data_IF_216931502013
#
_entry.id   IF_216931502013
#
_cell.length_a   1.000
_cell.length_b   1.000
_cell.length_c   1.000
_cell.angle_alpha   90.00
_cell.angle_beta   90.00
_cell.angle_gamma   90.00
#
_symmetry.space_group_name_H-M   'P 1'
#
loop_
_entity.id
_entity.type
_entity.pdbx_description
1 polymer ?
#
# COMPACT_ATOMS: atom_id res chain seq x y z
N UNK A 1 -52.91 -24.67 -54.85
CA UNK A 1 -54.32 -24.27 -55.44
C UNK A 1 -54.83 -23.92 -54.28
N UNK A 2 -55.36 -22.75 -53.82
CA UNK A 2 -56.57 -22.01 -53.40
C UNK A 2 -57.49 -22.84 -52.72
N UNK A 3 -57.98 -22.65 -51.68
CA UNK A 3 -59.80 -22.78 -50.88
C UNK A 3 -59.34 -21.75 -49.53
N UNK A 4 -59.88 -20.98 -49.43
CA UNK A 4 -60.99 -19.84 -49.16
C UNK A 4 -62.10 -20.23 -47.95
N UNK A 5 -61.64 -19.98 -46.75
CA UNK A 5 -62.64 -19.13 -46.21
C UNK A 5 -63.63 -19.93 -45.48
N UNK A 6 -64.18 -20.31 -43.98
CA UNK A 6 -65.48 -19.86 -43.73
C UNK A 6 -65.15 -19.68 -42.36
N UNK A 7 -65.43 -18.63 -41.56
CA UNK A 7 -66.13 -18.76 -40.31
C UNK A 7 -65.43 -18.70 -38.41
N UNK A 8 -65.53 -17.20 -38.04
CA UNK A 8 -65.93 -16.96 -37.00
C UNK A 8 -65.29 -17.64 -35.76
N UNK A 9 -64.93 -17.15 -34.89
CA UNK A 9 -64.98 -16.79 -33.39
C UNK A 9 -64.09 -15.53 -32.76
N UNK A 10 -64.97 -14.62 -32.40
CA UNK A 10 -64.29 -12.88 -31.74
C UNK A 10 -63.54 -13.82 -30.42
N UNK A 11 -62.30 -13.27 -30.17
CA UNK A 11 -61.96 -13.00 -29.13
C UNK A 11 -61.15 -12.00 -28.72
N UNK A 12 -61.77 -10.59 -28.68
CA UNK A 12 -61.61 -9.08 -28.34
C UNK A 12 -60.69 -9.56 -26.98
N UNK A 13 -59.15 -9.30 -27.30
CA UNK A 13 -58.34 -8.72 -26.24
C UNK A 13 -57.99 -6.89 -26.54
N UNK A 14 -59.36 -6.40 -25.65
CA UNK A 14 -59.20 -4.89 -25.42
C UNK A 14 -57.86 -5.25 -24.04
N UNK A 15 -56.52 -4.26 -24.75
CA UNK A 15 -55.81 -4.00 -23.82
C UNK A 15 -56.02 -3.19 -22.80
N UNK A 16 -56.26 -3.21 -21.79
CA UNK A 16 -57.42 -2.33 -20.93
C UNK A 16 -55.97 -1.70 -19.89
N UNK A 17 -55.83 -0.41 -20.61
CA UNK A 17 -55.12 0.56 -19.77
C UNK A 17 -55.22 0.99 -18.71
N UNK A 18 -54.90 0.75 -17.85
CA UNK A 18 -55.63 1.44 -16.34
C UNK A 18 -55.13 3.05 -16.08
N UNK A 19 -55.97 3.65 -16.23
CA UNK A 19 -55.68 5.03 -15.94
C UNK A 19 -54.89 4.90 -14.57
N UNK A 20 -53.83 5.66 -14.79
CA UNK A 20 -53.12 6.50 -13.82
C UNK A 20 -53.66 7.22 -12.11
N UNK A 21 -54.12 6.42 -11.30
CA UNK A 21 -54.90 7.18 -10.34
C UNK A 21 -54.28 8.60 -9.66
N UNK A 22 -54.39 9.82 -9.45
CA UNK A 22 -54.33 11.05 -8.85
C UNK A 22 -52.94 11.12 -8.27
N UNK A 23 -52.71 10.36 -7.03
CA UNK A 23 -51.76 10.21 -6.13
C UNK A 23 -50.59 9.16 -7.12
N UNK A 24 -50.68 8.64 -8.14
CA UNK A 24 -49.59 8.22 -8.88
C UNK A 24 -49.01 8.30 -9.60
N UNK A 25 -50.12 9.52 -10.62
CA UNK A 25 -49.49 11.11 -10.88
C UNK A 25 -48.39 12.25 -10.40
N UNK A 26 -49.12 12.03 -9.34
CA UNK A 26 -48.40 13.23 -8.20
C UNK A 26 -47.12 12.40 -7.64
N UNK A 27 -46.85 11.08 -7.34
CA UNK A 27 -45.61 10.34 -7.02
C UNK A 27 -44.44 10.74 -7.99
N UNK A 28 -45.27 10.26 -9.57
CA UNK A 28 -44.50 10.27 -10.45
C UNK A 28 -43.94 11.88 -11.18
N UNK A 29 -44.62 12.47 -11.03
CA UNK A 29 -44.54 14.17 -11.58
C UNK A 29 -43.33 14.26 -10.10
N UNK A 30 -43.48 14.15 -8.98
CA UNK A 30 -42.67 14.54 -7.87
C UNK A 30 -41.37 14.33 -8.27
N UNK A 31 -40.78 12.96 -8.47
CA UNK A 31 -39.70 11.96 -8.81
C UNK A 31 -38.89 12.94 -9.85
N UNK A 32 -39.76 12.84 -11.01
CA UNK A 32 -39.27 13.22 -12.34
C UNK A 32 -38.58 14.76 -12.36
N UNK A 33 -39.60 15.43 -11.43
CA UNK A 33 -39.36 17.00 -10.79
C UNK A 33 -37.84 17.18 -10.05
N UNK A 34 -37.92 15.76 -9.21
CA UNK A 34 -36.57 16.21 -8.39
C UNK A 34 -35.28 15.75 -8.93
N UNK A 35 -35.38 14.72 -10.07
CA UNK A 35 -34.03 14.46 -10.68
C UNK A 35 -33.79 15.11 -12.39
N UNK A 36 -34.91 16.02 -12.50
CA UNK A 36 -34.84 17.38 -13.69
C UNK A 36 -34.29 18.04 -13.32
N UNK A 37 -33.49 18.29 -11.57
CA UNK A 37 -33.39 19.64 -11.09
C UNK A 37 -31.73 19.34 -10.30
N UNK A 38 -31.44 18.06 -10.96
CA UNK A 38 -30.25 17.71 -10.95
C UNK A 38 -29.22 18.31 -11.83
N UNK A 39 -28.03 19.20 -11.20
CA UNK A 39 -26.95 19.09 -12.29
C UNK A 39 -26.73 18.36 -13.30
N UNK A 40 -26.58 18.29 -14.74
CA UNK A 40 -26.43 17.76 -15.71
C UNK A 40 -24.95 16.50 -15.49
N UNK A 41 -24.31 17.29 -14.58
CA UNK A 41 -22.79 16.51 -14.24
C UNK A 41 -23.29 15.67 -12.86
N UNK A 42 -24.22 15.39 -12.47
CA UNK A 42 -24.36 14.49 -11.27
C UNK A 42 -25.50 12.98 -12.07
N UNK A 43 -26.09 13.36 -12.95
CA UNK A 43 -26.72 12.13 -13.48
C UNK A 43 -26.13 11.45 -15.02
N UNK A 44 -24.39 11.43 -14.58
CA UNK A 44 -23.60 10.60 -15.35
C UNK A 44 -22.87 9.49 -14.55
N UNK A 45 -22.19 8.88 -15.66
CA UNK A 45 -21.42 7.67 -14.92
C UNK A 45 -20.36 8.13 -14.19
N UNK A 46 -20.33 8.28 -12.95
CA UNK A 46 -19.04 8.76 -12.67
C UNK A 46 -18.04 7.82 -12.57
N UNK A 47 -17.11 7.48 -13.58
CA UNK A 47 -15.77 6.73 -13.92
C UNK A 47 -15.11 7.00 -12.92
N UNK A 48 -14.39 6.35 -11.95
CA UNK A 48 -13.48 6.73 -10.81
C UNK A 48 -12.25 6.46 -11.84
N UNK A 49 -11.35 7.68 -12.22
CA UNK A 49 -10.32 7.52 -13.28
C UNK A 49 -9.55 6.67 -12.57
N UNK A 50 -8.71 5.68 -13.18
CA UNK A 50 -7.60 4.77 -12.40
C UNK A 50 -6.22 5.59 -12.35
N UNK A 51 -6.48 6.95 -12.35
CA UNK A 51 -5.36 7.79 -12.58
C UNK A 51 -4.79 8.13 -11.15
N UNK A 52 -3.70 8.00 -10.50
CA UNK A 52 -3.30 8.45 -8.98
C UNK A 52 -3.82 9.54 -8.46
N UNK A 53 -4.47 9.49 -7.37
CA UNK A 53 -5.12 10.82 -6.72
C UNK A 53 -4.08 11.97 -6.26
N UNK A 54 -2.55 11.75 -5.98
CA UNK A 54 -1.35 12.47 -6.20
C UNK A 54 -0.54 11.77 -6.55
N UNK A 55 0.10 13.03 -7.83
CA UNK A 55 1.30 12.48 -8.81
C UNK A 55 2.29 12.67 -7.73
N UNK A 56 2.26 13.22 -7.46
CA UNK A 56 3.75 13.77 -6.75
C UNK A 56 3.99 12.82 -5.33
N UNK A 57 4.97 12.44 -4.98
CA UNK A 57 5.37 11.21 -4.29
C UNK A 57 7.24 11.01 -3.70
N UNK A 58 7.45 11.63 -2.68
CA UNK A 58 8.46 11.69 -1.93
C UNK A 58 8.50 10.17 -1.43
N UNK A 59 9.81 9.47 -2.03
CA UNK A 59 10.21 7.92 -1.45
C UNK A 59 11.60 7.52 -0.76
N UNK A 60 11.38 7.66 0.54
CA UNK A 60 12.68 7.37 1.53
C UNK A 60 13.58 6.18 0.87
N UNK A 61 15.07 6.00 0.99
CA UNK A 61 16.05 5.21 1.00
C UNK A 61 17.12 5.31 2.10
N UNK A 62 17.49 4.37 2.32
CA UNK A 62 18.60 3.74 2.54
C UNK A 62 19.56 3.27 1.55
N UNK A 63 20.92 3.84 1.31
CA UNK A 63 21.72 3.41 0.40
C UNK A 63 22.05 1.69 0.83
N UNK A 64 21.39 0.80 0.71
CA UNK A 64 22.16 -0.77 1.03
C UNK A 64 21.17 -1.26 -0.18
N UNK A 65 21.86 -2.19 -0.87
CA UNK A 65 21.00 -2.91 -1.74
C UNK A 65 20.05 -3.65 -2.01
N UNK A 66 19.18 -3.63 -0.95
CA UNK A 66 17.83 -3.84 -0.81
C UNK A 66 16.89 -2.96 -1.53
N UNK A 67 17.24 -1.61 -1.58
CA UNK A 67 16.73 -0.36 -2.05
C UNK A 67 16.59 -0.26 -3.76
N UNK A 68 16.97 -1.30 -4.03
CA UNK A 68 17.54 -1.47 -5.91
C UNK A 68 15.87 -1.26 -6.60
N UNK A 69 14.85 -2.43 -5.82
CA UNK A 69 14.05 -2.36 -7.14
C UNK A 69 13.13 -1.25 -7.07
N UNK A 70 13.24 0.02 -6.15
CA UNK A 70 12.51 1.32 -6.05
C UNK A 70 13.60 2.27 -6.80
N UNK A 71 14.94 2.49 -6.80
CA UNK A 71 15.84 3.28 -7.59
C UNK A 71 15.55 2.83 -9.10
N UNK A 72 15.27 1.08 -9.24
CA UNK A 72 15.40 1.04 -10.88
C UNK A 72 14.08 1.20 -11.43
N UNK A 73 12.72 1.04 -10.38
CA UNK A 73 11.60 1.72 -10.91
C UNK A 73 11.75 3.25 -11.26
N UNK A 74 12.61 4.07 -10.50
CA UNK A 74 12.53 5.30 -10.80
C UNK A 74 13.33 5.65 -12.23
N UNK A 75 14.79 4.70 -12.04
CA UNK A 75 15.35 4.98 -13.39
C UNK A 75 14.97 4.67 -14.77
N UNK A 76 14.37 3.45 -14.83
CA UNK A 76 13.73 2.65 -15.70
C UNK A 76 12.44 3.85 -16.01
N UNK A 77 11.66 5.14 -15.42
CA UNK A 77 10.66 5.39 -15.51
C UNK A 77 9.45 4.73 -15.40
N UNK A 78 9.50 3.54 -14.34
CA UNK A 78 8.18 2.58 -14.55
C UNK A 78 7.22 3.59 -13.59
N UNK A 79 7.80 4.40 -12.50
CA UNK A 79 6.59 5.12 -11.93
C UNK A 79 5.82 5.99 -12.71
N UNK A 80 7.00 7.01 -13.39
CA UNK A 80 6.30 7.67 -14.63
C UNK A 80 5.07 7.04 -15.37
N UNK A 81 5.67 6.06 -15.96
CA UNK A 81 4.33 5.08 -16.69
C UNK A 81 3.60 4.82 -16.17
N UNK A 82 2.81 4.79 -14.71
CA UNK A 82 1.79 4.74 -13.76
C UNK A 82 1.55 6.50 -13.07
N UNK A 83 1.73 7.48 -13.87
CA UNK A 83 1.53 8.63 -13.31
C UNK A 83 1.67 9.22 -11.95
N UNK A 84 3.18 8.58 -11.47
CA UNK A 84 3.90 8.39 -10.33
C UNK A 84 5.08 9.47 -10.69
N UNK A 85 5.19 10.75 -9.86
CA UNK A 85 6.39 11.43 -10.35
C UNK A 85 6.91 11.67 -8.79
N UNK A 86 7.59 10.44 -8.64
CA UNK A 86 8.37 10.17 -7.43
C UNK A 86 10.08 11.27 -7.20
N UNK A 87 10.04 11.40 -6.14
CA UNK A 87 11.32 11.81 -5.56
C UNK A 87 12.52 10.69 -4.73
N UNK A 88 13.51 10.55 -5.03
CA UNK A 88 13.81 9.77 -4.45
C UNK A 88 14.90 9.94 -3.41
N UNK A 89 14.91 10.08 -1.89
CA UNK A 89 15.24 10.45 -0.98
C UNK A 89 16.01 9.82 -0.50
N UNK A 90 17.50 10.44 -0.34
CA UNK A 90 18.24 9.30 0.37
C UNK A 90 18.67 9.55 1.42
N UNK A 91 18.49 9.15 2.90
CA UNK A 91 18.41 9.28 4.24
C UNK A 91 19.35 8.81 4.44
N UNK A 92 19.93 9.60 5.79
CA UNK A 92 20.75 9.31 6.67
C UNK A 92 20.73 8.16 7.33
N UNK A 93 19.87 7.99 8.09
CA UNK A 93 19.63 7.23 8.82
C UNK A 93 18.24 6.50 9.16
N UNK A 94 17.96 4.96 9.88
CA UNK A 94 16.56 4.48 9.90
C UNK A 94 15.98 5.51 11.10
N UNK A 95 16.49 6.19 11.86
CA UNK A 95 15.72 7.13 12.69
C UNK A 95 14.80 8.46 11.83
N UNK A 96 15.90 8.47 11.04
CA UNK A 96 15.84 9.83 10.32
C UNK A 96 14.43 9.09 9.03
N UNK A 97 14.61 8.30 8.60
CA UNK A 97 13.50 7.38 7.51
C UNK A 97 12.22 7.39 8.50
N UNK A 98 11.79 7.13 9.80
CA UNK A 98 10.86 6.84 10.52
C UNK A 98 10.18 8.72 10.87
N UNK A 99 11.02 9.50 11.25
CA UNK A 99 10.74 10.85 11.51
C UNK A 99 10.13 11.44 10.36
N UNK A 100 10.55 11.62 8.88
CA UNK A 100 10.20 11.53 7.77
C UNK A 100 8.89 10.84 7.47
N UNK A 101 8.64 9.84 7.65
CA UNK A 101 7.42 9.11 7.42
C UNK A 101 6.22 9.85 8.42
N UNK A 102 6.61 9.32 9.45
CA UNK A 102 6.23 10.16 10.52
C UNK A 102 5.43 11.81 10.27
N UNK A 103 5.91 12.84 10.23
CA UNK A 103 5.90 14.10 9.76
C UNK A 103 5.26 14.40 8.37
N UNK A 104 5.22 12.49 7.17
CA UNK A 104 4.62 12.72 6.11
C UNK A 104 5.47 14.07 5.02
N UNK A 105 6.77 14.04 5.79
CA UNK A 105 7.82 14.47 4.38
C UNK A 105 8.19 13.40 3.31
N UNK A 106 8.28 12.26 3.73
CA UNK A 106 8.00 10.81 2.83
C UNK A 106 6.93 10.55 3.06
N UNK A 107 6.10 9.96 2.12
CA UNK A 107 4.96 9.43 1.62
C UNK A 107 4.97 7.87 1.40
N UNK A 108 6.37 7.40 1.24
CA UNK A 108 7.06 6.18 1.42
C UNK A 108 8.15 5.56 1.48
N UNK A 109 8.68 4.86 1.79
CA UNK A 109 9.80 4.71 2.31
C UNK A 109 10.45 3.20 2.01
N UNK A 110 11.80 2.65 1.67
CA UNK A 110 12.32 1.65 2.03
C UNK A 110 12.21 1.20 3.46
N UNK A 111 12.01 0.13 4.33
CA UNK A 111 11.93 0.09 5.67
C UNK A 111 11.68 -1.15 6.17
N UNK A 112 12.86 -0.89 7.52
CA UNK A 112 12.83 -2.46 7.87
C UNK A 112 11.65 -2.64 8.82
N UNK A 113 10.92 -3.93 8.81
CA UNK A 113 9.77 -4.64 8.37
C UNK A 113 9.52 -3.92 10.12
N UNK A 114 10.28 -4.93 11.30
CA UNK A 114 9.70 -3.97 12.48
C UNK A 114 9.71 -3.03 12.94
N UNK A 115 10.30 -2.26 12.15
CA UNK A 115 9.61 -0.19 12.44
C UNK A 115 8.45 -0.36 11.79
N UNK A 116 8.25 -0.71 11.03
CA UNK A 116 6.49 -0.44 10.51
C UNK A 116 5.29 -0.71 11.75
N UNK A 117 6.26 -1.61 12.48
CA UNK A 117 5.31 -2.88 13.26
C UNK A 117 5.41 -1.80 14.98
N UNK A 118 6.27 -1.05 14.82
CA UNK A 118 6.80 -0.42 16.17
C UNK A 118 5.71 0.71 16.11
N UNK A 119 5.98 1.40 14.41
CA UNK A 119 4.77 2.76 14.25
C UNK A 119 3.51 2.06 14.18
N UNK A 120 3.01 1.15 14.22
CA UNK A 120 1.56 0.90 13.95
C UNK A 120 1.39 0.68 15.68
N UNK A 121 2.00 0.36 16.14
CA UNK A 121 1.96 -0.22 17.66
C UNK A 121 2.36 0.86 18.90
N UNK A 122 3.01 1.62 18.26
CA UNK A 122 3.40 2.39 19.29
C UNK A 122 4.84 1.64 20.36
N UNK A 123 5.65 1.08 19.57
CA UNK A 123 6.70 -0.09 20.67
C UNK A 123 8.00 1.17 20.35
N UNK A 124 8.94 0.93 21.20
CA UNK A 124 9.91 1.70 21.70
C UNK A 124 10.08 3.23 21.68
N UNK A 125 8.86 3.79 21.71
CA UNK A 125 8.62 5.30 21.89
C UNK A 125 8.60 5.85 20.39
N UNK A 126 8.45 4.68 19.52
CA UNK A 126 7.62 5.50 17.68
C UNK A 126 6.25 6.23 17.88
N UNK A 127 6.27 7.26 17.66
CA UNK A 127 4.83 7.71 17.25
C UNK A 127 3.94 6.64 16.71
N UNK A 128 2.90 6.47 17.16
CA UNK A 128 1.76 6.07 16.39
C UNK A 128 0.97 5.97 15.74
N UNK A 129 1.69 5.97 14.34
CA UNK A 129 1.17 6.16 13.15
C UNK A 129 0.41 4.73 12.45
N UNK A 130 -0.75 4.81 11.72
CA UNK A 130 -1.08 4.17 10.70
C UNK A 130 0.14 3.87 9.40
N UNK A 131 0.81 2.12 9.30
CA UNK A 131 1.31 1.95 8.49
C UNK A 131 0.98 1.31 7.54
N UNK A 132 0.92 0.76 6.19
CA UNK A 132 0.26 0.39 5.08
C UNK A 132 2.22 -0.24 4.81
N UNK A 133 2.07 -1.61 4.63
CA UNK A 133 2.91 -2.44 4.32
C UNK A 133 2.67 -3.20 2.72
N UNK A 134 2.71 -2.52 1.31
CA UNK A 134 2.14 -3.23 0.61
C UNK A 134 3.01 -4.41 -0.28
N UNK A 135 4.03 -4.78 -0.01
CA UNK A 135 4.88 -5.52 -0.49
C UNK A 135 6.31 -5.44 0.14
N UNK A 136 7.34 -6.66 -0.06
CA UNK A 136 8.66 -7.20 0.83
C UNK A 136 9.16 -6.71 -0.65
N UNK A 137 10.80 -6.32 -0.37
CA UNK A 137 11.44 -5.35 -1.70
C UNK A 137 12.04 -6.87 -1.73
N UNK A 138 13.03 -7.42 -0.48
CA UNK A 138 14.07 -8.42 -1.22
C UNK A 138 13.89 -9.57 0.34
N UNK A 139 14.95 -10.63 0.11
CA UNK A 139 15.27 -11.95 0.77
C UNK A 139 16.28 -11.96 0.59
N UNK A 140 16.82 -12.27 1.88
CA UNK A 140 18.28 -12.60 2.34
C UNK A 140 19.42 -10.83 1.95
N UNK A 141 20.66 -11.00 2.05
CA UNK A 141 21.76 -9.66 1.69
C UNK A 141 22.00 -9.23 2.81
N UNK A 142 21.64 -9.68 4.06
CA UNK A 142 22.20 -8.81 5.37
C UNK A 142 23.05 -10.39 6.05
N UNK A 143 24.33 -9.61 6.54
CA UNK A 143 25.40 -10.45 7.47
C UNK A 143 25.71 -9.81 8.61
N UNK A 144 26.23 -10.77 9.20
CA UNK A 144 26.84 -10.58 10.73
C UNK A 144 27.94 -10.83 10.67
N UNK A 145 28.84 -9.66 10.27
CA UNK A 145 30.32 -9.43 10.71
C UNK A 145 31.00 -9.81 11.68
N UNK A 146 32.06 -10.20 12.20
CA UNK A 146 32.74 -10.33 13.66
C UNK A 146 34.09 -9.83 13.01
N UNK A 147 35.32 -9.41 13.88
CA UNK A 147 36.59 -9.41 14.31
C UNK A 147 37.43 -10.77 13.49
N UNK A 148 38.23 -10.26 12.98
CA UNK A 148 39.19 -11.10 11.73
C UNK A 148 39.43 -12.37 12.60
N UNK A 149 40.17 -11.72 13.84
CA UNK A 149 40.71 -12.73 14.77
C UNK A 149 39.83 -13.81 15.41
N UNK A 150 38.76 -13.64 15.02
CA UNK A 150 37.33 -14.86 15.53
C UNK A 150 37.54 -16.02 14.53
N UNK A 151 37.54 -15.32 13.15
CA UNK A 151 37.35 -16.25 11.97
C UNK A 151 38.94 -16.98 11.97
N UNK A 152 40.57 -16.36 12.39
CA UNK A 152 41.42 -16.97 12.34
C UNK A 152 41.54 -17.85 13.27
N UNK A 153 40.87 -18.13 14.50
CA UNK A 153 40.79 -19.31 15.60
C UNK A 153 39.32 -20.08 14.89
N UNK A 154 38.90 -20.13 13.53
CA UNK A 154 38.05 -21.06 13.19
C UNK A 154 36.36 -21.15 13.09
N UNK A 155 36.31 -20.06 14.29
CA UNK A 155 35.03 -19.25 14.59
C UNK A 155 34.21 -18.88 13.24
N UNK A 156 33.11 -19.63 13.17
CA UNK A 156 32.15 -19.38 12.08
C UNK A 156 30.73 -19.81 12.26
N UNK A 157 30.19 -19.51 13.31
CA UNK A 157 28.94 -20.08 13.91
C UNK A 157 28.33 -19.44 15.81
N UNK A 158 27.38 -18.98 15.75
CA UNK A 158 27.01 -18.48 16.94
C UNK A 158 26.99 -19.19 18.35
N UNK A 159 26.96 -20.77 18.10
CA UNK A 159 27.79 -21.75 18.96
C UNK A 159 29.04 -21.68 19.38
N UNK A 160 30.04 -21.50 18.15
CA UNK A 160 31.30 -21.86 18.91
C UNK A 160 31.67 -19.82 18.95
N UNK A 161 31.06 -19.07 19.02
CA UNK A 161 31.14 -17.30 19.00
C UNK A 161 30.85 -17.69 20.73
N UNK A 162 29.64 -18.38 21.20
CA UNK A 162 29.35 -18.02 23.01
C UNK A 162 30.17 -18.45 23.64
N UNK A 163 31.20 -19.53 23.86
CA UNK A 163 31.91 -19.33 24.91
C UNK A 163 33.19 -18.18 25.31
N UNK A 164 33.21 -17.23 23.92
CA UNK A 164 34.04 -16.02 23.89
C UNK A 164 33.52 -15.46 24.32
N UNK A 165 32.25 -15.07 24.05
CA UNK A 165 31.22 -14.08 24.84
C UNK A 165 31.41 -14.16 26.13
N UNK A 166 30.52 -15.32 26.73
CA UNK A 166 30.99 -15.66 28.25
C UNK A 166 31.85 -15.78 28.67
N UNK A 167 33.26 -15.73 28.30
CA UNK A 167 34.22 -15.53 29.02
C UNK A 167 34.82 -14.17 28.96
N UNK A 168 34.10 -13.39 27.89
CA UNK A 168 34.74 -11.69 27.67
C UNK A 168 33.43 -11.17 28.94
N UNK A 169 32.49 -11.56 29.11
CA UNK A 169 31.74 -11.05 29.98
C UNK A 169 32.38 -11.35 31.48
N UNK A 170 32.14 -12.36 31.60
CA UNK A 170 33.12 -13.18 33.07
C UNK A 170 34.28 -11.96 33.64
N UNK A 171 35.21 -11.57 32.34
CA UNK A 171 36.32 -11.00 32.41
C UNK A 171 36.28 -9.28 32.69
N UNK A 172 35.04 -8.60 32.80
CA UNK A 172 34.70 -7.58 33.15
C UNK A 172 34.67 -6.82 31.84
N UNK A 173 35.18 -7.42 30.59
CA UNK A 173 35.40 -6.98 29.43
C UNK A 173 34.32 -7.28 27.81
N UNK A 174 32.88 -7.28 28.49
CA UNK A 174 31.75 -7.83 27.65
C UNK A 174 32.13 -7.17 25.84
N UNK A 175 32.00 -8.20 25.38
CA UNK A 175 31.72 -8.06 23.43
C UNK A 175 30.45 -6.83 23.03
N UNK A 176 30.87 -6.02 22.10
CA UNK A 176 29.85 -4.79 21.95
C UNK A 176 29.44 -5.17 20.64
N UNK A 177 28.13 -5.74 20.55
CA UNK A 177 27.49 -5.65 19.03
C UNK A 177 26.71 -5.09 18.81
N UNK A 178 26.72 -4.22 17.41
CA UNK A 178 26.51 -2.79 16.78
C UNK A 178 24.95 -3.45 15.62
N UNK A 179 24.03 -3.02 15.79
CA UNK A 179 22.69 -3.09 14.84
C UNK A 179 22.34 -1.83 14.64
N UNK A 180 21.76 -1.82 13.44
CA UNK A 180 21.24 -0.10 12.87
C UNK A 180 20.32 0.43 13.04
N UNK A 181 18.80 -0.35 13.83
CA UNK A 181 17.64 -0.07 14.15
C UNK A 181 17.12 -1.06 15.11
N UNK A 182 16.80 -0.26 16.35
CA UNK A 182 15.73 -1.11 17.38
C UNK A 182 14.21 -0.75 17.13
N UNK A 183 13.05 -1.57 16.80
CA UNK A 183 13.57 -3.15 16.29
C UNK A 183 13.42 -3.52 14.77
N UNK A 184 14.47 -3.17 14.39
CA UNK A 184 15.11 -3.81 12.83
C UNK A 184 15.33 -5.37 12.73
N UNK A 185 15.47 -5.34 11.56
CA UNK A 185 15.68 -6.75 11.35
C UNK A 185 17.42 -7.04 11.42
N UNK A 186 18.15 -6.55 11.45
CA UNK A 186 20.09 -6.73 11.89
C UNK A 186 19.88 -7.18 13.70
#
# INVERSE_FOLDING_TARGET
MTAATRIACEASREANIATPTRRQVLRQTGLALLLAGLPQGWAGPVYASDAPETSKVRIGIIALTDCASIVMAYELGLLKKYGIEATISKEASWAVIRDRLNLGENQASHLLLGMAYASIMGLLGSPVKPMIIPCSLNRNGQAITLKKAFADKGIRTPAALKPHVDAAKQAGTPLTFAMTFPPGTH
#
